data_IF_992647938147
#
_entry.id   IF_992647938147
#
_cell.length_a   1.000
_cell.length_b   1.000
_cell.length_c   1.000
_cell.angle_alpha   90.00
_cell.angle_beta   90.00
_cell.angle_gamma   90.00
#
_symmetry.space_group_name_H-M   'P 1'
#
loop_
_entity.id
_entity.type
_entity.pdbx_description
1 polymer ?
#
# COMPACT_ATOMS: atom_id res chain seq x y z
N UNK A 1 39.96 27.39 15.19
CA UNK A 1 38.90 26.31 14.52
C UNK A 1 38.59 27.33 13.15
N UNK A 2 38.94 27.42 11.95
CA UNK A 2 38.22 28.37 10.72
C UNK A 2 36.98 27.37 10.24
N UNK A 3 36.19 28.09 9.94
CA UNK A 3 34.95 27.33 8.92
C UNK A 3 34.37 28.82 7.83
N UNK A 4 34.63 27.86 6.85
CA UNK A 4 34.76 28.42 5.36
C UNK A 4 33.72 27.86 5.38
N UNK A 5 32.64 29.30 4.58
CA UNK A 5 31.23 29.05 4.03
C UNK A 5 31.37 29.58 2.56
N UNK A 6 31.62 29.05 1.48
CA UNK A 6 31.41 29.34 0.49
C UNK A 6 29.74 29.43 -0.19
N UNK A 7 29.44 30.80 -0.42
CA UNK A 7 28.47 30.94 -0.51
C UNK A 7 28.53 30.68 -2.05
N UNK A 8 27.50 29.71 -2.16
CA UNK A 8 27.23 29.58 -3.52
C UNK A 8 26.27 30.55 -4.17
N UNK A 9 26.96 31.74 -4.71
CA UNK A 9 26.11 32.54 -5.59
C UNK A 9 25.56 31.87 -6.51
N UNK A 10 23.87 30.99 -6.48
CA UNK A 10 23.38 30.30 -7.70
C UNK A 10 23.13 31.31 -8.20
N UNK A 11 23.72 31.32 -10.14
CA UNK A 11 23.06 32.72 -11.15
C UNK A 11 21.73 32.93 -10.97
N UNK A 12 21.13 34.19 -10.97
CA UNK A 12 19.64 34.35 -11.18
C UNK A 12 18.86 33.51 -11.93
N UNK A 13 19.65 33.16 -13.29
CA UNK A 13 19.12 32.68 -14.58
C UNK A 13 19.28 31.37 -13.65
N UNK A 14 19.97 30.50 -13.40
CA UNK A 14 19.77 29.42 -13.08
C UNK A 14 17.99 28.71 -12.48
N UNK A 15 18.37 30.17 -11.30
CA UNK A 15 16.78 30.13 -10.38
C UNK A 15 15.62 30.15 -10.44
N UNK A 16 16.05 31.64 -11.84
CA UNK A 16 14.78 31.28 -12.85
C UNK A 16 14.76 30.45 -13.97
N UNK A 17 15.41 29.68 -14.42
CA UNK A 17 15.27 28.21 -15.20
C UNK A 17 14.52 26.61 -14.55
N UNK A 18 15.28 26.55 -13.12
CA UNK A 18 14.45 25.71 -12.67
C UNK A 18 13.30 25.92 -12.01
N UNK A 19 13.14 27.31 -11.47
CA UNK A 19 11.69 27.51 -11.44
C UNK A 19 10.45 27.33 -12.44
N UNK A 20 10.81 28.19 -13.77
CA UNK A 20 10.08 28.38 -14.98
C UNK A 20 10.08 26.25 -15.07
N UNK A 21 10.76 25.47 -15.15
CA UNK A 21 11.00 23.77 -15.09
C UNK A 21 9.75 23.69 -14.37
N UNK A 22 9.99 24.10 -13.29
CA UNK A 22 9.08 23.35 -12.12
C UNK A 22 7.60 23.71 -12.54
N UNK A 23 7.62 25.32 -12.41
CA UNK A 23 6.31 25.69 -13.28
C UNK A 23 5.46 25.04 -14.43
N UNK A 24 6.24 24.73 -15.36
CA UNK A 24 6.22 23.74 -16.66
C UNK A 24 5.87 22.50 -16.18
N UNK A 25 5.92 21.23 -15.65
CA UNK A 25 5.97 20.20 -14.93
C UNK A 25 4.36 20.47 -14.23
N UNK A 26 4.11 21.21 -13.31
CA UNK A 26 2.67 21.17 -12.39
C UNK A 26 1.99 21.59 -13.20
N UNK A 27 2.15 22.20 -15.01
CA UNK A 27 1.48 23.02 -15.32
C UNK A 27 1.04 21.71 -16.68
N UNK A 28 1.55 21.09 -16.88
CA UNK A 28 1.58 19.53 -17.47
C UNK A 28 0.93 18.68 -16.73
N UNK A 29 1.29 18.38 -15.30
CA UNK A 29 0.07 17.14 -14.57
C UNK A 29 -1.09 17.78 -14.35
N UNK A 30 -1.14 19.21 -14.24
CA UNK A 30 -2.70 20.20 -13.93
C UNK A 30 -3.22 20.45 -15.40
N UNK A 31 -3.03 19.40 -16.40
CA UNK A 31 -4.06 19.31 -17.45
C UNK A 31 -4.55 18.61 -17.22
N UNK A 32 -6.03 19.19 -16.74
CA UNK A 32 -7.46 18.77 -16.53
C UNK A 32 -7.86 17.80 -17.78
N UNK A 33 -7.85 16.80 -17.42
CA UNK A 33 -8.56 15.94 -18.07
C UNK A 33 -10.34 16.91 -19.16
N UNK A 34 -10.18 16.83 -20.42
CA UNK A 34 -11.79 17.29 -20.36
C UNK A 34 -12.66 16.35 -19.39
N UNK A 35 -13.78 17.63 -19.06
CA UNK A 35 -14.54 16.64 -18.27
C UNK A 35 -15.40 15.82 -18.70
N UNK A 36 -14.93 14.51 -18.58
CA UNK A 36 -15.90 13.60 -19.30
C UNK A 36 -16.96 13.42 -18.58
N UNK A 37 -18.14 13.59 -18.90
CA UNK A 37 -19.60 13.42 -18.30
C UNK A 37 -19.38 11.72 -18.15
N UNK A 38 -19.27 11.22 -16.61
CA UNK A 38 -18.87 9.98 -16.17
C UNK A 38 -17.84 9.09 -16.60
N UNK A 39 -16.86 9.05 -16.80
CA UNK A 39 -16.07 7.72 -17.16
C UNK A 39 -16.72 7.03 -14.90
N UNK A 40 -16.79 5.67 -15.89
CA UNK A 40 -16.58 4.95 -14.83
C UNK A 40 -15.82 4.27 -13.67
N UNK A 41 -15.67 5.12 -12.80
CA UNK A 41 -14.90 4.75 -11.75
C UNK A 41 -15.13 3.49 -12.06
N UNK A 42 -13.67 3.25 -11.65
CA UNK A 42 -12.91 1.56 -11.42
C UNK A 42 -14.08 1.53 -9.71
N UNK A 43 -14.95 1.08 -9.80
CA UNK A 43 -15.68 1.01 -8.26
C UNK A 43 -14.80 0.40 -7.39
N UNK A 44 -13.82 0.98 -7.07
CA UNK A 44 -12.85 0.38 -6.21
C UNK A 44 -13.81 0.18 -5.25
N UNK A 45 -13.42 -1.41 -4.10
CA UNK A 45 -14.72 -1.79 -3.16
C UNK A 45 -14.22 -0.45 -2.15
N UNK A 46 -15.44 0.19 -1.89
CA UNK A 46 -15.35 1.39 -0.85
C UNK A 46 -15.21 0.54 0.36
N UNK A 47 -13.75 0.23 0.98
CA UNK A 47 -13.44 -0.39 1.52
C UNK A 47 -13.66 0.05 2.98
N UNK A 48 -14.53 -0.47 4.01
CA UNK A 48 -14.75 0.96 5.20
C UNK A 48 -12.90 1.01 5.90
N UNK A 49 -13.06 2.09 6.80
CA UNK A 49 -12.02 2.41 7.15
C UNK A 49 -10.73 2.93 6.49
N UNK A 50 -9.75 2.81 7.10
CA UNK A 50 -8.28 2.74 6.22
C UNK A 50 -8.02 1.75 5.09
N UNK A 51 -8.79 0.81 5.05
CA UNK A 51 -8.82 -0.36 3.93
C UNK A 51 -8.41 -0.20 2.82
N UNK A 52 -7.38 -0.82 1.94
CA UNK A 52 -6.69 -0.92 0.81
C UNK A 52 -7.92 -1.70 -0.14
N UNK A 53 -8.57 -1.49 -1.51
CA UNK A 53 -9.20 -2.29 -2.10
C UNK A 53 -8.69 -2.60 -3.35
N UNK A 54 -8.45 -4.01 -3.36
CA UNK A 54 -8.12 -4.45 -4.60
C UNK A 54 -9.03 -5.58 -5.26
N UNK A 55 -9.36 -5.42 -6.48
CA UNK A 55 -10.32 -6.59 -6.85
C UNK A 55 -11.78 -6.22 -6.00
N UNK A 56 -12.71 -7.17 -5.77
CA UNK A 56 -13.49 -7.08 -4.65
C UNK A 56 -13.21 -7.46 -3.31
N UNK A 57 -12.02 -7.42 -3.15
CA UNK A 57 -11.51 -7.60 -1.71
C UNK A 57 -11.13 -6.40 -0.83
N UNK A 58 -11.28 -6.43 0.40
CA UNK A 58 -10.47 -5.35 1.18
C UNK A 58 -9.21 -5.67 1.97
N UNK A 59 -8.41 -4.82 2.33
CA UNK A 59 -7.01 -5.07 2.70
C UNK A 59 -6.70 -4.29 3.96
N UNK A 60 -6.22 -4.80 5.01
CA UNK A 60 -5.82 -3.58 6.40
C UNK A 60 -4.47 -4.16 6.53
N UNK A 61 -3.16 -3.53 6.67
CA UNK A 61 -2.25 -3.58 7.12
C UNK A 61 -2.02 -3.34 8.32
N UNK A 62 -2.20 -3.88 8.96
CA UNK A 62 -1.82 -3.81 10.73
C UNK A 62 -0.74 -3.54 11.09
N UNK A 63 0.16 -2.63 11.36
CA UNK A 63 1.51 -2.02 11.90
C UNK A 63 1.65 -2.79 13.77
N UNK A 64 1.51 -4.26 13.65
CA UNK A 64 2.02 -4.38 14.81
C UNK A 64 2.82 -5.44 15.82
N UNK A 65 3.81 -5.12 16.18
CA UNK A 65 4.60 -6.43 16.30
C UNK A 65 4.19 -7.59 17.20
N UNK A 66 3.05 -7.81 16.68
CA UNK A 66 2.27 -8.84 17.19
C UNK A 66 2.76 -10.60 16.81
N UNK A 67 2.62 -11.13 17.72
CA UNK A 67 2.34 -12.95 17.27
C UNK A 67 1.54 -13.27 16.81
N UNK A 68 1.08 -14.34 15.60
CA UNK A 68 0.45 -14.70 14.53
C UNK A 68 -1.14 -14.58 15.52
N UNK A 69 -1.57 -14.79 16.87
CA UNK A 69 -2.69 -14.96 17.92
C UNK A 69 -3.14 -13.93 17.74
N UNK A 70 -2.56 -12.89 18.47
CA UNK A 70 -2.67 -11.23 18.48
C UNK A 70 -3.10 -10.28 16.82
N UNK A 71 -2.25 -10.86 16.26
CA UNK A 71 -2.26 -10.20 14.88
C UNK A 71 -3.95 -10.83 14.55
N UNK A 72 -4.30 -11.93 14.98
CA UNK A 72 -5.40 -12.14 14.32
C UNK A 72 -6.72 -11.42 15.34
N UNK A 73 -6.39 -10.87 16.51
CA UNK A 73 -7.45 -10.43 17.38
C UNK A 73 -7.27 -9.18 17.07
N UNK A 74 -6.26 -8.85 16.50
CA UNK A 74 -6.50 -7.12 15.63
C UNK A 74 -7.04 -7.20 14.40
N UNK A 75 -7.16 -8.04 13.41
CA UNK A 75 -8.09 -8.00 12.47
C UNK A 75 -9.70 -8.44 12.74
N UNK A 76 -9.74 -9.26 13.85
CA UNK A 76 -10.81 -9.28 14.23
C UNK A 76 -11.74 -8.52 15.00
N UNK A 77 -11.18 -7.30 15.24
CA UNK A 77 -11.48 -5.61 15.49
C UNK A 77 -11.74 -5.18 14.55
N UNK A 78 -11.37 -5.06 13.13
CA UNK A 78 -11.92 -4.90 12.07
C UNK A 78 -12.99 -5.60 11.62
N UNK A 79 -13.48 -6.49 12.18
CA UNK A 79 -14.62 -7.30 11.75
C UNK A 79 -13.53 -8.40 10.28
N UNK A 80 -12.37 -8.76 10.43
CA UNK A 80 -11.68 -9.00 9.20
C UNK A 80 -11.24 -10.57 9.90
N UNK A 81 -10.31 -11.49 9.13
CA UNK A 81 -9.54 -12.80 9.75
C UNK A 81 -7.94 -11.95 9.22
N UNK A 82 -6.83 -12.62 9.53
CA UNK A 82 -5.56 -12.86 8.36
C UNK A 82 -5.66 -13.40 7.26
N UNK A 83 -5.34 -12.20 5.99
CA UNK A 83 -5.78 -12.51 4.99
C UNK A 83 -5.61 -14.15 4.62
N UNK A 84 -6.19 -14.61 3.72
CA UNK A 84 -6.01 -15.73 2.99
C UNK A 84 -5.49 -15.38 1.41
N UNK A 85 -5.07 -16.34 0.92
CA UNK A 85 -4.30 -15.68 -0.71
C UNK A 85 -4.94 -16.81 -1.48
N UNK A 86 -5.60 -16.20 -2.51
CA UNK A 86 -6.12 -17.14 -3.39
C UNK A 86 -5.68 -17.27 -4.72
N UNK A 87 -4.49 -16.26 -4.92
CA UNK A 87 -4.45 -15.74 -6.41
C UNK A 87 -2.77 -14.70 -6.65
N UNK A 88 -1.78 -15.92 -7.23
CA UNK A 88 -0.88 -15.06 -7.80
C UNK A 88 -0.77 -13.42 -7.78
N UNK A 89 -1.88 -12.84 -8.45
CA UNK A 89 -2.31 -11.44 -8.11
C UNK A 89 -2.35 -11.05 -6.88
N UNK A 90 -3.40 -11.72 -6.20
CA UNK A 90 -3.45 -10.98 -5.12
C UNK A 90 -1.68 -11.29 -4.00
N UNK A 91 -1.27 -12.30 -4.11
CA UNK A 91 0.22 -12.56 -3.43
C UNK A 91 0.95 -10.88 -4.06
N UNK A 92 1.08 -10.89 -5.19
CA UNK A 92 2.13 -10.10 -5.65
C UNK A 92 1.69 -8.61 -5.40
N UNK A 93 -0.14 -8.19 -4.76
CA UNK A 93 -0.23 -6.94 -4.56
C UNK A 93 -0.19 -6.75 -2.70
N UNK A 94 -0.11 -7.93 -2.32
CA UNK A 94 0.33 -7.68 -1.21
C UNK A 94 1.74 -7.89 -1.01
N UNK A 95 2.66 -8.26 -1.61
CA UNK A 95 4.08 -8.35 -1.83
C UNK A 95 4.49 -6.35 -1.94
N UNK A 96 3.33 -5.40 -2.67
CA UNK A 96 4.02 -4.20 -3.51
C UNK A 96 3.22 -3.55 -2.01
N UNK A 97 2.52 -3.94 -1.36
CA UNK A 97 1.74 -2.99 -0.67
C UNK A 97 2.34 -2.67 0.78
N UNK A 98 2.61 -4.53 1.01
CA UNK A 98 2.97 -4.40 2.32
C UNK A 98 4.75 -4.08 1.82
N UNK A 99 4.84 -3.01 3.14
CA UNK A 99 5.92 -2.58 3.43
C UNK A 99 7.30 -3.45 3.73
N UNK A 100 8.45 -3.44 4.06
CA UNK A 100 9.35 -4.07 4.90
C UNK A 100 9.05 -4.58 6.10
N UNK A 101 8.29 -4.99 6.28
CA UNK A 101 7.98 -5.22 7.43
C UNK A 101 7.50 -6.85 7.06
N UNK A 102 7.20 -8.08 7.68
CA UNK A 102 6.80 -9.14 7.66
C UNK A 102 5.43 -9.35 8.78
N UNK A 103 4.22 -9.18 7.59
CA UNK A 103 2.84 -8.99 7.85
C UNK A 103 2.57 -10.60 8.01
N UNK A 104 1.89 -11.20 9.15
CA UNK A 104 0.67 -12.20 9.16
C UNK A 104 0.24 -12.57 8.62
N UNK A 105 -0.13 -13.57 7.95
CA UNK A 105 -1.55 -14.03 7.14
C UNK A 105 -1.69 -15.48 7.91
N UNK A 106 -3.64 -15.37 6.94
CA UNK A 106 -3.99 -16.41 7.74
C UNK A 106 -4.28 -17.99 7.57
N UNK A 107 -2.56 -18.09 7.14
CA UNK A 107 -2.47 -19.33 7.10
C UNK A 107 -1.54 -20.09 8.68
N UNK A 108 -2.14 -21.44 8.93
CA UNK A 108 -1.54 -21.82 10.39
C UNK A 108 -1.65 -23.42 10.33
N UNK A 109 -0.93 -23.77 10.86
CA UNK A 109 -0.84 -25.98 10.83
C UNK A 109 -1.22 -25.42 12.40
N UNK A 110 -1.89 -26.90 13.25
CA UNK A 110 -1.42 -27.32 14.36
C UNK A 110 -0.89 -28.75 14.49
N UNK A 111 0.29 -28.65 15.37
CA UNK A 111 1.50 -29.61 15.25
C UNK A 111 2.53 -30.05 13.71
N UNK A 112 2.08 -31.28 13.82
CA UNK A 112 2.56 -31.43 12.16
C UNK A 112 1.58 -31.81 11.72
N UNK A 113 0.06 -31.37 11.45
CA UNK A 113 -0.86 -31.43 11.02
C UNK A 113 -1.03 -30.84 9.13
N UNK A 114 -1.63 -30.64 8.78
CA UNK A 114 -1.77 -29.92 7.23
C UNK A 114 -1.68 -28.51 7.54
N UNK A 115 -1.20 -27.45 6.44
CA UNK A 115 -1.40 -26.02 6.82
C UNK A 115 -2.91 -25.84 6.13
N UNK A 116 -3.51 -24.99 6.93
CA UNK A 116 -5.12 -24.35 6.83
C UNK A 116 -5.04 -22.95 6.69
N UNK A 117 -6.29 -22.75 5.97
CA UNK A 117 -6.41 -21.14 5.61
C UNK A 117 -7.32 -20.89 6.94
N UNK A 118 -7.77 -19.59 7.13
CA UNK A 118 -8.77 -19.70 8.39
C UNK A 118 -9.90 -19.69 8.07
N UNK A 119 -10.54 -19.82 6.50
CA UNK A 119 -11.90 -20.51 6.08
C UNK A 119 -11.63 -22.38 5.62
N UNK A 120 -10.89 -22.43 6.47
CA UNK A 120 -10.95 -24.23 6.88
C UNK A 120 -10.61 -25.03 5.42
N UNK A 121 -9.93 -24.07 4.44
CA UNK A 121 -9.08 -24.71 3.05
C UNK A 121 -8.01 -25.32 3.13
N UNK A 122 -7.43 -25.94 2.62
CA UNK A 122 -6.14 -26.83 2.63
C UNK A 122 -5.13 -25.85 1.83
N UNK A 123 -4.13 -25.49 2.26
CA UNK A 123 -3.24 -25.14 1.45
C UNK A 123 -2.73 -25.91 0.46
N UNK A 124 -2.85 -25.24 -0.91
CA UNK A 124 -2.01 -26.24 -1.90
C UNK A 124 -0.82 -25.55 -2.43
N UNK A 125 0.02 -25.89 -2.82
CA UNK A 125 1.41 -25.69 -2.98
C UNK A 125 1.79 -25.31 -4.55
#
# INVERSE_FOLDING_TARGET
>A
SLKCIKDKKVPIGVTVVVAALLLTIIALAAKKCPSCPSCPSPVLPSCPENGIGYREKCFYFVEDEADWNRSQISCLSLRAHLATIDTQEELRFLLRYGSSLHYWVGLRREGSGPWKWFNRSLFNN
#
